data_IF_775755136554
#
_entry.id   IF_775755136554
#
_cell.length_a   1.000
_cell.length_b   1.000
_cell.length_c   1.000
_cell.angle_alpha   90.00
_cell.angle_beta   90.00
_cell.angle_gamma   90.00
#
_symmetry.space_group_name_H-M   'P 1'
#
loop_
_entity.id
_entity.type
_entity.pdbx_description
1 polymer ?
#
# COMPACT_ATOMS: atom_id res chain seq x y z
N UNK A 1 2.72 6.58 14.48
CA UNK A 1 3.18 5.19 13.41
C UNK A 1 2.67 5.71 11.84
N UNK A 2 3.19 5.51 10.86
CA UNK A 2 3.39 5.49 9.86
C UNK A 2 2.94 4.16 8.22
N UNK A 3 2.62 3.62 9.29
CA UNK A 3 2.11 1.80 8.42
C UNK A 3 0.50 2.03 8.17
N UNK A 4 -0.14 2.94 9.24
CA UNK A 4 -1.41 2.71 9.37
C UNK A 4 -2.02 4.63 8.89
N UNK A 5 -2.17 5.26 7.90
CA UNK A 5 -3.06 6.37 7.81
C UNK A 5 -3.89 6.12 6.43
N UNK A 6 -5.35 6.94 6.55
CA UNK A 6 -6.03 6.70 5.38
C UNK A 6 -5.02 7.14 4.10
N UNK A 7 -5.60 6.70 3.17
CA UNK A 7 -5.45 7.14 1.80
C UNK A 7 -3.42 6.76 1.55
N UNK A 8 -2.78 5.85 2.25
CA UNK A 8 -1.44 5.67 2.11
C UNK A 8 -1.57 4.56 1.31
N UNK A 9 -0.52 4.14 0.70
CA UNK A 9 -0.30 3.11 0.04
C UNK A 9 1.38 2.15 0.35
N UNK A 10 0.65 0.92 0.84
CA UNK A 10 1.96 0.58 1.50
C UNK A 10 2.57 -0.65 0.59
N UNK A 11 3.54 -0.47 0.53
CA UNK A 11 4.77 -1.33 -0.28
C UNK A 11 5.58 -1.89 0.86
N UNK A 12 5.76 -3.57 0.85
CA UNK A 12 7.21 -4.49 1.41
C UNK A 12 8.11 -4.71 0.46
N UNK A 13 9.35 -4.88 1.02
CA UNK A 13 10.38 -5.78 0.64
C UNK A 13 10.88 -6.18 1.29
N UNK A 14 11.07 -7.94 1.09
CA UNK A 14 11.59 -8.80 2.14
C UNK A 14 11.59 -9.88 1.85
N UNK A 15 11.13 -10.64 2.77
CA UNK A 15 10.98 -12.34 2.70
C UNK A 15 9.56 -12.02 2.56
N UNK A 16 9.47 -13.37 1.65
CA UNK A 16 7.77 -14.30 1.03
C UNK A 16 7.60 -15.28 0.85
N UNK A 17 7.37 -15.45 1.36
CA UNK A 17 7.39 -18.07 1.68
C UNK A 17 7.14 -18.04 -0.07
N UNK A 18 5.86 -17.30 -0.13
CA UNK A 18 4.73 -18.22 -1.28
C UNK A 18 5.56 -17.49 -2.57
N UNK A 19 6.74 -16.67 -2.39
CA UNK A 19 7.97 -16.05 -3.93
C UNK A 19 8.71 -17.13 -2.95
N UNK A 20 9.42 -17.67 -2.96
CA UNK A 20 10.67 -18.47 -1.75
C UNK A 20 12.11 -17.19 -1.75
N UNK A 21 10.98 -16.35 -1.09
CA UNK A 21 12.04 -15.72 -1.06
C UNK A 21 12.05 -15.69 0.81
N UNK A 22 13.61 -16.11 1.10
CA UNK A 22 13.89 -15.89 2.90
C UNK A 22 15.23 -15.19 3.04
N UNK A 23 14.90 -13.66 3.54
CA UNK A 23 15.99 -13.08 4.36
C UNK A 23 15.27 -12.73 5.52
N UNK A 24 16.06 -11.80 6.40
CA UNK A 24 15.92 -11.77 8.03
C UNK A 24 15.64 -9.93 7.12
N UNK A 25 16.01 -9.16 6.25
CA UNK A 25 15.76 -7.77 6.22
C UNK A 25 14.24 -7.64 5.35
N UNK A 26 13.51 -7.12 6.42
CA UNK A 26 12.16 -6.56 5.65
C UNK A 26 12.16 -5.32 6.00
N UNK A 27 11.40 -4.48 4.66
CA UNK A 27 11.36 -2.84 5.05
C UNK A 27 9.79 -2.62 4.58
N UNK A 28 9.25 -1.70 5.46
CA UNK A 28 7.95 -1.41 5.12
C UNK A 28 7.98 0.25 4.41
N UNK A 29 7.39 0.39 2.98
CA UNK A 29 7.50 1.89 2.90
C UNK A 29 6.02 2.27 2.51
N UNK A 30 5.62 3.52 3.59
CA UNK A 30 4.42 4.15 3.19
C UNK A 30 4.52 5.07 2.17
N UNK A 31 4.14 5.47 0.86
CA UNK A 31 3.78 6.00 -0.08
C UNK A 31 2.56 6.97 0.10
N UNK A 32 2.60 8.13 -0.05
CA UNK A 32 1.43 9.58 0.24
C UNK A 32 1.16 9.99 -2.02
N UNK A 33 0.13 10.34 -1.77
CA UNK A 33 -0.67 11.44 -2.80
C UNK A 33 -0.29 10.50 -3.92
N UNK A 34 -0.95 9.31 -3.91
CA UNK A 34 -0.97 8.72 -5.03
C UNK A 34 -2.33 8.15 -5.09
N UNK A 35 -2.83 7.69 -6.66
CA UNK A 35 -4.05 7.06 -7.33
C UNK A 35 -3.74 5.55 -7.20
N UNK A 36 -4.98 5.35 -6.61
CA UNK A 36 -5.22 3.83 -6.26
C UNK A 36 -6.54 3.09 -7.42
N UNK A 37 -5.76 2.47 -8.19
CA UNK A 37 -6.96 1.64 -8.68
C UNK A 37 -7.14 0.34 -8.60
N UNK A 38 -8.63 -0.35 -8.68
CA UNK A 38 -8.53 -1.91 -8.09
C UNK A 38 -9.80 -2.26 -9.25
N UNK A 39 -9.38 -3.12 -10.16
CA UNK A 39 -10.51 -3.46 -11.79
C UNK A 39 -11.06 -2.26 -12.27
N UNK A 40 -10.10 -1.46 -12.36
CA UNK A 40 -10.53 -0.27 -13.30
C UNK A 40 -11.37 0.83 -12.42
N UNK A 41 -11.52 0.82 -11.05
CA UNK A 41 -12.44 1.75 -9.82
C UNK A 41 -11.28 2.51 -9.30
N UNK A 42 -11.52 3.66 -8.82
CA UNK A 42 -10.44 4.43 -8.26
C UNK A 42 -11.31 4.85 -7.23
N UNK A 43 -9.89 4.11 -6.02
CA UNK A 43 -10.56 3.78 -4.26
C UNK A 43 -9.64 4.74 -3.22
N UNK A 44 -8.73 5.53 -4.16
CA UNK A 44 -7.54 6.76 -3.49
C UNK A 44 -7.37 7.83 -4.64
N UNK A 45 -7.68 8.62 -4.62
CA UNK A 45 -7.61 9.91 -5.60
C UNK A 45 -6.13 10.87 -4.54
N UNK A 46 -5.02 11.05 -5.32
CA UNK A 46 -4.18 11.84 -4.73
C UNK A 46 -3.94 11.60 -3.50
N UNK A 47 -3.62 10.20 -2.49
CA UNK A 47 -4.08 9.70 -0.85
C UNK A 47 -4.93 10.20 -0.33
N UNK A 48 -6.35 10.37 -0.82
CA UNK A 48 -7.43 10.51 -0.14
C UNK A 48 -8.20 9.34 -0.46
N UNK A 49 -9.05 8.61 0.65
CA UNK A 49 -9.75 7.69 -0.02
C UNK A 49 -11.23 8.34 -0.97
N UNK A 50 -11.76 7.91 -1.56
CA UNK A 50 -12.90 8.11 -2.45
C UNK A 50 -14.35 6.96 -2.45
N UNK A 51 -15.26 7.53 -2.67
CA UNK A 51 -16.48 6.58 -3.28
C UNK A 51 -16.90 6.39 -1.68
N UNK A 52 -17.70 4.97 -1.05
CA UNK A 52 -18.24 4.70 0.19
C UNK A 52 -17.16 4.73 1.66
N UNK A 53 -15.86 4.76 0.88
CA UNK A 53 -14.92 4.86 2.20
C UNK A 53 -13.73 6.37 2.31
N UNK A 54 -14.66 7.46 1.46
CA UNK A 54 -14.44 8.32 2.05
C UNK A 54 -15.41 9.40 2.91
#
# INVERSE_FOLDING_TARGET
ELRAFAGNFLISTGANEFAERYTTCHFDIPMRNCDITIDDILIVESGKLVGPLG
#
